data_IF_041612486710
#
_entry.id   IF_041612486710
#
_cell.length_a   1.000
_cell.length_b   1.000
_cell.length_c   1.000
_cell.angle_alpha   90.00
_cell.angle_beta   90.00
_cell.angle_gamma   90.00
#
_symmetry.space_group_name_H-M   'P 1'
#
loop_
_entity.id
_entity.type
_entity.pdbx_description
1 polymer ?
#
# COMPACT_ATOMS: atom_id res chain seq x y z
N UNK A 1 -9.02 12.56 -28.20
CA UNK A 1 -8.50 11.64 -27.59
C UNK A 1 -7.96 11.50 -26.21
N UNK A 2 -8.66 10.74 -25.25
CA UNK A 2 -8.72 10.89 -24.39
C UNK A 2 -7.73 10.35 -23.64
N UNK A 3 -6.62 11.36 -23.46
CA UNK A 3 -5.33 10.68 -22.54
C UNK A 3 -5.54 9.32 -21.85
N UNK A 4 -5.05 7.64 -21.81
CA UNK A 4 -5.11 6.90 -21.26
C UNK A 4 -4.79 7.15 -20.09
N UNK A 5 -5.15 7.46 -18.71
CA UNK A 5 -5.03 7.31 -17.52
C UNK A 5 -4.29 6.19 -17.17
N UNK A 6 -2.80 5.78 -16.86
CA UNK A 6 -2.39 4.79 -16.81
C UNK A 6 -2.94 4.18 -15.98
N UNK A 7 -3.01 2.57 -15.74
CA UNK A 7 -3.99 2.08 -14.57
C UNK A 7 -2.85 2.28 -13.50
N UNK A 8 -3.61 2.65 -11.95
CA UNK A 8 -2.88 2.46 -10.62
C UNK A 8 -2.37 1.38 -10.62
N UNK A 9 -0.97 1.37 -9.86
CA UNK A 9 0.25 0.02 -10.11
C UNK A 9 -0.07 -0.65 -8.33
N UNK A 10 -1.01 -0.81 -8.05
CA UNK A 10 -0.58 -1.39 -6.35
C UNK A 10 0.20 -2.57 -6.06
N UNK A 11 1.15 -2.58 -5.50
CA UNK A 11 2.26 -3.78 -5.11
C UNK A 11 1.32 -3.78 -3.21
N UNK A 12 1.14 -5.31 -3.52
CA UNK A 12 0.53 -5.99 -1.81
C UNK A 12 1.63 -5.95 -1.12
N UNK A 13 2.48 -5.73 -0.13
CA UNK A 13 3.20 -5.93 0.39
C UNK A 13 2.65 -7.00 1.86
N UNK A 14 3.05 -7.82 2.01
CA UNK A 14 3.15 -8.86 3.52
C UNK A 14 4.92 -8.99 3.73
N UNK A 15 4.99 -8.06 5.15
CA UNK A 15 6.09 -8.11 5.60
C UNK A 15 6.12 -8.80 6.94
N UNK A 16 7.60 -10.18 7.18
CA UNK A 16 7.47 -10.59 8.29
C UNK A 16 6.81 -11.85 8.29
N UNK A 17 6.64 -12.40 9.33
CA UNK A 17 6.21 -14.13 9.46
C UNK A 17 4.69 -14.40 9.50
N UNK A 18 4.02 -13.39 9.18
CA UNK A 18 2.39 -13.09 8.89
C UNK A 18 1.85 -14.75 7.84
N UNK A 19 0.89 -15.90 7.84
CA UNK A 19 0.73 -17.22 7.04
C UNK A 19 -0.71 -16.29 6.18
N UNK A 20 -1.16 -15.60 7.01
CA UNK A 20 -2.40 -15.42 6.61
C UNK A 20 -2.86 -14.60 4.85
N UNK A 21 -3.43 -15.07 3.95
CA UNK A 21 -3.81 -14.51 2.60
C UNK A 21 -4.78 -14.57 2.46
N UNK A 22 -5.78 -14.60 2.79
CA UNK A 22 -7.38 -14.52 2.57
C UNK A 22 -7.80 -13.16 2.29
N UNK A 23 -7.22 -11.98 3.42
CA UNK A 23 -6.94 -10.92 3.25
C UNK A 23 -6.90 -9.95 1.65
N UNK A 24 -5.05 -10.90 1.14
CA UNK A 24 -4.55 -10.48 0.40
C UNK A 24 -5.14 -11.05 -0.93
N UNK A 25 -5.45 -12.03 -1.24
CA UNK A 25 -6.46 -12.42 -2.55
C UNK A 25 -7.78 -11.46 -2.22
N UNK A 26 -8.81 -11.11 -1.67
CA UNK A 26 -9.73 -10.37 -1.93
C UNK A 26 -9.58 -9.45 -2.04
N UNK A 27 -8.54 -8.44 -1.24
CA UNK A 27 -7.89 -7.81 -1.83
C UNK A 27 -7.45 -7.14 -3.43
N UNK A 28 -6.64 -8.37 -3.57
CA UNK A 28 -6.14 -8.61 -5.10
C UNK A 28 -7.36 -8.21 -6.21
N UNK A 29 -8.44 -9.32 -5.84
CA UNK A 29 -9.36 -9.32 -7.18
C UNK A 29 -9.96 -8.05 -6.63
N UNK A 30 -10.62 -7.39 -5.66
CA UNK A 30 -11.30 -6.30 -5.56
C UNK A 30 -10.45 -5.37 -6.22
N UNK A 31 -8.98 -4.70 -6.39
CA UNK A 31 -8.16 -4.06 -6.80
C UNK A 31 -8.50 -3.91 -8.22
N UNK A 32 -8.11 -5.22 -8.74
CA UNK A 32 -8.36 -5.89 -9.85
C UNK A 32 -9.44 -5.32 -11.02
N UNK A 33 -11.14 -5.99 -9.99
CA UNK A 33 -11.67 -5.53 -10.85
C UNK A 33 -12.21 -3.68 -11.00
N UNK A 34 -11.69 -2.99 -10.00
CA UNK A 34 -11.31 -1.61 -10.17
C UNK A 34 -10.53 -1.00 -11.05
N UNK A 35 -9.99 -1.85 -12.03
CA UNK A 35 -9.30 -1.96 -13.06
C UNK A 35 -7.81 -1.32 -12.50
N UNK A 36 -7.37 -1.55 -11.84
CA UNK A 36 -5.66 -1.34 -11.18
C UNK A 36 -5.11 -2.98 -11.32
N UNK A 37 -3.65 -2.08 -11.41
CA UNK A 37 -3.15 -3.45 -11.96
C UNK A 37 -2.10 -3.40 -10.54
N UNK A 38 -2.30 -4.89 -10.16
CA UNK A 38 -2.21 -5.56 -8.67
C UNK A 38 -0.56 -6.46 -9.08
N UNK A 39 0.19 -6.13 -8.08
CA UNK A 39 1.53 -7.21 -7.89
C UNK A 39 1.36 -7.25 -6.56
N UNK A 40 1.84 -8.99 -6.93
CA UNK A 40 1.71 -9.39 -5.04
C UNK A 40 3.43 -10.21 -4.97
N UNK A 41 4.37 -9.88 -3.81
CA UNK A 41 5.67 -10.19 -4.15
C UNK A 41 5.68 -11.89 -3.24
N UNK A 42 4.44 -11.78 -2.71
CA UNK A 42 4.64 -12.94 -1.88
C UNK A 42 4.59 -13.00 -0.49
N UNK A 43 4.69 -14.27 0.84
CA UNK A 43 4.50 -13.86 1.85
C UNK A 43 5.86 -13.88 2.43
N UNK A 44 6.15 -13.64 3.48
CA UNK A 44 7.84 -13.51 4.38
C UNK A 44 8.84 -12.39 3.93
N UNK A 45 8.48 -11.80 3.47
CA UNK A 45 9.33 -10.68 2.66
C UNK A 45 9.86 -9.66 3.68
N UNK A 46 10.76 -9.22 3.82
CA UNK A 46 11.50 -7.87 4.17
C UNK A 46 11.09 -6.95 3.82
N UNK A 47 11.32 -5.34 4.52
CA UNK A 47 10.66 -4.55 4.24
C UNK A 47 11.23 -3.50 2.73
N UNK A 48 12.82 -4.18 2.82
CA UNK A 48 13.70 -4.12 1.69
C UNK A 48 13.63 -4.26 0.67
N UNK A 49 12.98 -5.93 0.21
CA UNK A 49 12.66 -6.74 -0.73
C UNK A 49 10.83 -5.97 -0.72
N UNK A 50 10.01 -5.52 -0.17
CA UNK A 50 9.35 -5.18 -0.74
C UNK A 50 9.20 -3.47 -1.09
N UNK A 51 10.41 -3.14 -0.75
CA UNK A 51 10.27 -1.26 -1.25
C UNK A 51 11.17 -1.77 -2.86
N UNK A 52 12.19 -2.53 -2.63
CA UNK A 52 12.86 -3.02 -4.10
C UNK A 52 12.15 -3.09 -4.98
N UNK A 53 10.72 -4.46 -5.14
CA UNK A 53 9.90 -4.49 -5.90
C UNK A 53 8.66 -3.37 -6.16
N UNK A 54 8.86 -2.72 -5.45
CA UNK A 54 7.65 -1.23 -5.20
C UNK A 54 7.92 -0.32 -6.44
N UNK A 55 9.90 -0.20 -6.46
CA UNK A 55 10.43 0.50 -7.15
C UNK A 55 10.76 -0.23 -8.70
N UNK A 56 10.84 -1.42 -8.40
CA UNK A 56 10.93 -2.08 -10.21
C UNK A 56 9.78 -2.19 -10.60
N UNK A 57 8.97 -2.34 -9.71
CA UNK A 57 7.26 -2.54 -10.78
C UNK A 57 7.10 -1.26 -11.32
N UNK A 58 7.63 0.20 -10.59
CA UNK A 58 7.14 1.57 -10.71
C UNK A 58 5.89 1.22 -9.79
N UNK A 59 5.71 1.17 -8.85
CA UNK A 59 4.13 0.76 -8.01
C UNK A 59 3.65 2.35 -7.28
N UNK A 60 2.33 2.95 -7.92
CA UNK A 60 1.63 4.03 -6.79
C UNK A 60 1.80 3.64 -5.55
N UNK A 61 1.59 2.81 -5.21
CA UNK A 61 0.68 2.21 -3.91
C UNK A 61 1.90 0.89 -3.22
N UNK A 62 2.12 0.94 -1.96
CA UNK A 62 2.18 0.12 -1.47
C UNK A 62 0.94 -0.29 -0.24
N UNK A 63 0.46 -1.28 -0.63
CA UNK A 63 -0.38 -2.05 0.16
C UNK A 63 0.11 -3.10 1.43
N UNK A 64 -0.12 -2.27 2.66
CA UNK A 64 0.47 -3.34 3.53
C UNK A 64 -0.62 -4.45 3.70
N UNK A 65 -0.03 -6.07 4.33
CA UNK A 65 -1.47 -6.34 4.80
C UNK A 65 -0.51 -7.36 5.64
N UNK A 66 -1.21 -7.30 7.27
CA UNK A 66 -0.59 -7.57 8.33
C UNK A 66 -2.16 -8.29 9.32
N UNK A 67 -1.73 -9.47 9.73
CA UNK A 67 -3.15 -10.22 10.88
C UNK A 67 -2.21 -10.70 11.83
N UNK A 68 -0.90 -10.31 11.91
CA UNK A 68 -0.11 -10.84 13.71
C UNK A 68 -0.33 -9.63 14.42
N UNK A 69 -0.90 -8.05 14.31
CA UNK A 69 -1.16 -6.74 15.23
C UNK A 69 0.18 -6.26 15.25
N UNK A 70 1.36 -6.14 14.36
CA UNK A 70 2.09 -5.28 14.31
C UNK A 70 2.21 -4.95 13.08
N UNK A 71 1.63 -3.98 12.44
CA UNK A 71 0.82 -3.19 11.75
C UNK A 71 2.17 -2.01 11.65
N UNK A 72 2.50 -1.12 12.79
CA UNK A 72 3.33 -0.15 13.52
C UNK A 72 4.52 -0.32 12.96
N UNK A 73 5.20 -1.39 13.16
CA UNK A 73 6.32 -2.04 13.18
C UNK A 73 6.95 -2.20 11.58
N UNK A 74 5.64 -2.89 11.51
CA UNK A 74 5.60 -2.93 9.35
C UNK A 74 6.16 -1.91 8.79
N UNK A 75 5.36 -0.94 9.24
CA UNK A 75 5.04 0.29 8.40
C UNK A 75 5.78 1.69 8.57
N UNK A 76 6.75 1.77 10.32
CA UNK A 76 7.99 1.80 10.09
C UNK A 76 8.70 1.63 9.35
N UNK A 77 9.47 0.24 9.21
CA UNK A 77 10.50 -0.35 8.83
C UNK A 77 10.33 0.04 7.30
N UNK A 78 9.25 0.00 6.25
CA UNK A 78 8.56 -0.04 5.25
C UNK A 78 8.97 1.74 4.52
N UNK A 79 8.55 2.44 5.62
CA UNK A 79 8.53 3.72 5.14
C UNK A 79 10.18 4.17 5.50
N UNK A 80 10.86 3.94 6.08
CA UNK A 80 12.27 4.22 6.73
C UNK A 80 12.82 3.57 4.97
N UNK A 81 12.99 2.63 4.61
CA UNK A 81 12.92 1.73 3.69
C UNK A 81 13.03 2.55 1.85
N UNK A 82 12.10 3.29 1.89
CA UNK A 82 11.72 4.36 1.18
C UNK A 82 12.30 5.13 0.76
N UNK A 83 12.13 6.33 1.86
CA UNK A 83 13.02 7.34 2.66
C UNK A 83 14.79 7.12 2.08
N UNK A 84 15.04 5.97 2.59
CA UNK A 84 16.44 5.40 2.21
C UNK A 84 16.71 5.51 0.67
N UNK A 85 15.75 4.94 -0.11
CA UNK A 85 16.00 4.65 -1.58
C UNK A 85 15.39 5.72 -2.40
N UNK A 86 15.18 6.89 -1.23
CA UNK A 86 14.49 8.17 -1.98
C UNK A 86 13.22 8.21 -3.13
N UNK A 87 12.31 7.02 -2.37
CA UNK A 87 10.80 6.45 -2.89
C UNK A 87 9.82 6.75 -2.65
N UNK A 88 9.80 7.91 -1.62
CA UNK A 88 8.91 8.41 -0.87
C UNK A 88 8.07 8.92 -1.57
N UNK A 89 7.51 9.46 -2.80
CA UNK A 89 6.45 9.38 -3.33
C UNK A 89 5.68 8.24 -3.48
N UNK A 90 5.88 7.02 -3.58
CA UNK A 90 4.96 6.00 -3.24
C UNK A 90 4.41 5.99 -2.37
N UNK A 91 2.58 5.86 -2.22
CA UNK A 91 1.84 6.06 -1.09
C UNK A 91 2.21 4.76 -0.58
N UNK A 92 1.85 5.08 0.75
CA UNK A 92 1.37 3.35 1.89
C UNK A 92 0.47 3.48 2.61
N UNK A 93 -0.41 2.01 2.44
CA UNK A 93 -1.71 1.87 3.10
C UNK A 93 -1.73 0.95 3.49
N UNK A 94 -2.51 0.73 4.62
CA UNK A 94 -2.25 -0.53 5.69
C UNK A 94 -3.90 -1.67 5.31
N UNK A 95 -3.62 -2.44 6.23
CA UNK A 95 -4.62 -3.08 6.13
C UNK A 95 -4.42 -4.45 7.04
N UNK A 96 -5.64 -4.85 7.21
CA UNK A 96 -5.63 -6.50 8.39
C UNK A 96 -6.14 -5.90 9.82
N UNK A 97 -5.62 -6.62 10.70
CA UNK A 97 -5.71 -6.52 12.33
C UNK A 97 -4.87 -5.07 12.85
N UNK A 98 -5.39 -3.92 12.83
CA UNK A 98 -4.79 -2.63 13.55
C UNK A 98 -5.61 -2.33 14.30
N UNK A 99 -4.93 -2.44 15.78
CA UNK A 99 -5.49 -1.69 17.05
C UNK A 99 -5.48 -0.23 16.87
N UNK A 100 -7.10 0.38 17.06
CA UNK A 100 -7.55 1.37 16.88
C UNK A 100 -6.64 2.44 17.51
N UNK A 101 -6.00 2.34 18.55
CA UNK A 101 -5.00 2.70 19.33
C UNK A 101 -3.82 3.23 18.44
N UNK A 102 -3.23 2.28 17.45
CA UNK A 102 -2.48 1.95 16.37
C UNK A 102 -2.46 3.00 15.06
N UNK A 103 -3.62 3.63 14.91
CA UNK A 103 -3.95 4.48 13.53
C UNK A 103 -3.44 5.88 13.39
N UNK A 104 -3.55 6.41 14.74
CA UNK A 104 -2.85 7.89 14.77
C UNK A 104 -1.28 7.56 14.55
N UNK A 105 -0.63 6.97 15.09
CA UNK A 105 0.55 6.88 14.93
C UNK A 105 0.66 6.34 13.53
N UNK A 106 0.29 5.56 12.90
CA UNK A 106 0.40 5.32 11.49
C UNK A 106 0.09 6.15 10.79
N UNK A 107 -0.84 7.15 10.88
CA UNK A 107 -1.12 8.49 10.17
C UNK A 107 0.29 9.54 10.33
N UNK A 108 0.83 9.81 11.39
CA UNK A 108 1.49 10.59 11.68
C UNK A 108 2.81 9.76 11.48
N UNK A 109 3.01 8.65 10.98
CA UNK A 109 4.44 8.46 10.04
C UNK A 109 3.99 8.07 8.65
N UNK A 110 2.80 8.65 8.21
CA UNK A 110 2.79 8.99 6.59
C UNK A 110 2.29 7.53 5.83
N UNK A 111 1.45 7.02 6.45
CA UNK A 111 0.71 5.57 6.52
C UNK A 111 -1.03 6.95 6.12
N UNK A 112 -1.53 6.36 5.09
CA UNK A 112 -2.82 7.71 4.48
C UNK A 112 -3.96 6.73 5.03
N UNK A 113 -3.87 5.31 4.87
CA UNK A 113 -5.11 4.53 5.21
C UNK A 113 -4.61 3.76 5.97
N UNK A 114 -5.87 2.88 6.85
CA UNK A 114 -5.82 2.60 8.08
C UNK A 114 -7.15 1.08 8.01
N UNK A 115 -7.22 -0.01 7.17
CA UNK A 115 -8.66 -0.17 6.77
C UNK A 115 -8.21 -1.78 7.39
N UNK A 116 -9.01 -1.73 8.35
CA UNK A 116 -9.88 -3.12 9.27
C UNK A 116 -10.48 -3.95 8.43
N UNK A 117 -10.16 -5.48 8.70
CA UNK A 117 -11.46 -6.27 8.00
C UNK A 117 -12.42 -6.16 8.00
N UNK A 118 -13.11 -6.49 7.21
CA UNK A 118 -14.77 -6.05 6.90
C UNK A 118 -15.05 -4.08 6.19
N UNK A 119 -13.99 -3.37 6.06
CA UNK A 119 -13.94 -2.48 5.22
C UNK A 119 -14.48 -2.50 3.69
N UNK A 120 -15.57 -1.88 3.35
CA UNK A 120 -15.88 -1.82 1.87
C UNK A 120 -14.67 -1.78 0.89
N UNK A 121 -14.65 -2.05 0.14
CA UNK A 121 -13.83 -2.02 -1.29
C UNK A 121 -13.61 -0.79 -2.00
N UNK A 122 -14.87 -0.66 -2.21
CA UNK A 122 -15.23 0.91 -2.97
C UNK A 122 -14.60 1.98 -2.16
N UNK A 123 -14.41 2.27 -0.83
CA UNK A 123 -13.92 2.84 0.16
C UNK A 123 -11.94 2.89 0.29
N UNK A 124 -11.55 1.38 -0.13
CA UNK A 124 -9.83 1.37 -0.52
C UNK A 124 -9.67 1.70 -1.77
N UNK A 125 -10.27 1.32 -2.50
CA UNK A 125 -10.25 1.31 -4.10
C UNK A 125 -10.33 3.48 -4.17
N UNK A 126 -11.75 4.02 -3.83
CA UNK A 126 -11.52 5.31 -3.61
C UNK A 126 -10.96 6.57 -3.14
N UNK A 127 -9.91 5.89 -1.96
CA UNK A 127 -9.00 6.67 -1.66
C UNK A 127 -7.46 6.33 -2.29
N UNK A 128 -7.13 4.83 -2.92
CA UNK A 128 -6.76 4.80 -3.68
C UNK A 128 -5.78 5.89 -4.65
N UNK A 129 -7.83 5.49 -5.78
CA UNK A 129 -8.01 6.56 -6.84
C UNK A 129 -7.30 8.11 -6.99
N UNK A 130 -7.76 8.61 -5.52
CA UNK A 130 -7.56 10.32 -5.02
C UNK A 130 -6.68 10.89 -4.26
N UNK A 131 -5.72 9.46 -3.47
CA UNK A 131 -4.11 9.72 -3.38
C UNK A 131 -3.25 9.95 -4.87
N UNK A 132 -3.00 8.89 -5.60
CA UNK A 132 -3.08 9.14 -6.89
C UNK A 132 -3.13 9.99 -8.02
N UNK A 133 -4.01 10.49 -7.96
CA UNK A 133 -4.77 11.60 -8.53
C UNK A 133 -4.17 12.89 -7.75
N UNK A 134 -4.17 12.95 -6.76
CA UNK A 134 -3.58 14.41 -6.26
C UNK A 134 -2.39 14.47 -6.69
N UNK A 135 -1.40 13.22 -6.64
CA UNK A 135 0.38 13.12 -6.93
C UNK A 135 0.66 13.84 -8.20
N UNK A 136 -0.47 13.06 -8.98
CA UNK A 136 -0.34 13.60 -10.40
C UNK A 136 -0.65 14.34 -10.94
N UNK A 137 -1.41 15.53 -9.74
CA UNK A 137 -1.83 16.55 -10.19
C UNK A 137 -0.69 17.81 -9.91
N UNK A 138 0.04 17.24 -7.99
CA UNK A 138 1.12 17.88 -7.89
C UNK A 138 2.26 18.65 -8.77
N UNK A 139 2.73 19.66 -8.99
CA UNK A 139 3.85 20.03 -10.20
C UNK A 139 4.82 19.53 -9.53
N UNK A 140 5.98 18.79 -10.50
CA UNK A 140 7.01 18.23 -9.91
C UNK A 140 7.92 19.50 -9.38
N UNK A 141 8.03 19.26 -8.85
CA UNK A 141 9.01 19.83 -7.70
C UNK A 141 10.55 20.09 -8.43
N UNK A 142 10.78 21.63 -9.36
CA UNK A 142 12.01 21.28 -9.94
C UNK A 142 13.43 21.31 -9.19
#
# INVERSE_FOLDING_TARGET
MVASQAAVRVLIGKVGFDPHDRGILVLSQGLRNAGMEVIFVGKFQTAEEVVAAAIQESADVIALSDHCGVMRLIARDVLSELERQGATEICVVAGGIIPEEDKPALEAMGVTGNYGMGTPMEEIVGHIVERVSRRARAPERG
#
